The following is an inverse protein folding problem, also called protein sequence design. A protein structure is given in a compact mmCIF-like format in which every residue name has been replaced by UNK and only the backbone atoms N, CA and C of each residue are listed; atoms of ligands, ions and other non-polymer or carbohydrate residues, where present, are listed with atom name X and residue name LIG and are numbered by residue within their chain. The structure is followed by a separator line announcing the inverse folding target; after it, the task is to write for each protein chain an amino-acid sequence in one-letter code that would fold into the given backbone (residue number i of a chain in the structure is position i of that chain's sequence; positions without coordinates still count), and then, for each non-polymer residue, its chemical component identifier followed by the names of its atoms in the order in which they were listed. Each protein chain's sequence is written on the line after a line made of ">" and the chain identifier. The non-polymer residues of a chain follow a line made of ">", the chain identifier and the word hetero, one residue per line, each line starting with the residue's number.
data_IF_970244015862
#
_entry.id   IF_970244015862
#
_cell.length_a   1.000
_cell.length_b   1.000
_cell.length_c   1.000
_cell.angle_alpha   90.00
_cell.angle_beta   90.00
_cell.angle_gamma   90.00
#
_symmetry.space_group_name_H-M   'P 1'
#
loop_
_entity.id
_entity.type
_entity.pdbx_description
1 polymer ?
#
# COMPACT_ATOMS: atom_id res chain seq x y z
N UNK A 1 -15.15 34.21 -17.04
CA UNK A 1 -15.26 32.61 -17.18
C UNK A 1 -14.02 32.73 -16.14
N UNK A 2 -13.94 32.35 -15.10
CA UNK A 2 -12.79 31.75 -14.47
C UNK A 2 -12.78 31.08 -13.04
N UNK A 3 -13.85 30.25 -12.44
CA UNK A 3 -13.56 29.37 -11.25
C UNK A 3 -13.66 28.20 -11.11
N UNK A 4 -13.14 27.42 -12.38
CA UNK A 4 -12.99 26.13 -13.04
C UNK A 4 -11.73 25.61 -12.56
N UNK A 5 -10.86 26.42 -13.00
CA UNK A 5 -9.34 25.75 -13.17
C UNK A 5 -8.52 25.76 -11.53
N UNK A 6 -9.22 26.43 -10.73
CA UNK A 6 -8.11 26.30 -9.40
C UNK A 6 -8.59 24.73 -8.61
N UNK A 7 -9.38 24.42 -8.62
CA UNK A 7 -9.76 23.28 -8.38
C UNK A 7 -9.71 21.60 -9.13
N UNK A 8 -9.53 21.55 -10.36
CA UNK A 8 -8.87 20.95 -11.00
C UNK A 8 -7.04 21.06 -10.40
N UNK A 9 -6.42 22.21 -10.29
CA UNK A 9 -4.88 22.53 -10.39
C UNK A 9 -4.72 21.67 -8.64
N UNK A 10 -5.66 22.13 -7.63
CA UNK A 10 -5.63 21.28 -6.40
C UNK A 10 -5.79 20.09 -5.93
N UNK A 11 -6.93 19.50 -7.05
CA UNK A 11 -7.04 17.91 -6.78
C UNK A 11 -5.33 17.40 -7.73
N UNK A 12 -5.18 17.86 -8.84
CA UNK A 12 -3.67 16.78 -9.12
C UNK A 12 -2.84 17.12 -8.12
N UNK A 13 -2.32 18.69 -7.58
CA UNK A 13 -1.21 18.77 -6.66
C UNK A 13 -1.64 17.97 -5.17
N UNK A 14 -2.78 17.60 -5.06
CA UNK A 14 -2.78 17.22 -3.35
C UNK A 14 -2.77 15.03 -4.18
N UNK A 15 -3.33 14.83 -5.50
CA UNK A 15 -2.77 13.71 -5.76
C UNK A 15 -1.52 12.97 -5.84
N UNK A 16 -0.56 14.18 -6.12
CA UNK A 16 1.10 14.03 -6.67
C UNK A 16 1.39 14.29 -5.51
N UNK A 17 0.93 15.40 -4.36
CA UNK A 17 1.52 15.16 -2.50
C UNK A 17 1.28 14.34 -1.69
N UNK A 18 0.45 12.91 -2.28
CA UNK A 18 0.04 11.71 -1.70
C UNK A 18 1.09 10.46 -2.09
N UNK A 19 1.78 10.94 -3.52
CA UNK A 19 2.68 9.66 -3.58
C UNK A 19 3.96 9.87 -3.52
N UNK A 20 4.75 8.82 -3.38
CA UNK A 20 6.33 8.64 -2.86
C UNK A 20 6.82 7.48 -3.63
N UNK A 21 8.61 7.40 -4.29
CA UNK A 21 9.12 6.65 -4.69
C UNK A 21 10.13 6.00 -3.27
N UNK A 22 9.96 4.67 -3.00
CA UNK A 22 11.19 4.04 -2.39
C UNK A 22 11.83 3.15 -3.12
N UNK A 23 13.17 3.28 -3.02
CA UNK A 23 14.01 2.53 -3.37
C UNK A 23 14.17 1.30 -2.73
N UNK A 24 13.96 0.19 -3.50
CA UNK A 24 14.08 -1.42 -2.77
C UNK A 24 15.11 -2.34 -3.40
N UNK A 25 16.15 -2.97 -2.49
CA UNK A 25 16.89 -3.19 -3.79
C UNK A 25 17.16 -3.33 -5.36
N UNK A 26 17.63 -1.93 -5.19
CA UNK A 26 18.10 -1.01 -6.46
C UNK A 26 16.60 -1.05 -8.00
N UNK A 27 15.56 -1.37 -7.20
CA UNK A 27 13.98 -1.23 -7.78
C UNK A 27 13.25 -0.19 -7.32
N UNK A 28 12.91 1.50 -7.55
CA UNK A 28 11.97 2.07 -7.26
C UNK A 28 10.67 1.47 -7.63
N UNK A 29 9.66 1.52 -6.22
CA UNK A 29 8.57 1.28 -5.99
C UNK A 29 7.60 2.90 -5.48
N UNK A 30 6.83 2.92 -6.69
CA UNK A 30 5.99 4.02 -6.48
C UNK A 30 4.65 3.87 -5.59
N UNK A 31 4.76 4.49 -4.42
CA UNK A 31 3.19 4.43 -3.74
C UNK A 31 2.45 5.12 -3.75
N UNK A 32 1.64 4.97 -2.99
CA UNK A 32 0.09 6.64 -3.02
C UNK A 32 0.33 6.43 -1.20
N UNK A 33 0.01 7.41 -0.48
CA UNK A 33 -0.71 7.07 0.86
C UNK A 33 -2.31 7.07 0.95
N UNK A 34 -2.63 6.26 1.52
CA UNK A 34 -3.79 5.42 1.74
C UNK A 34 -4.86 6.70 2.46
N UNK A 35 -6.17 7.30 2.11
CA UNK A 35 -6.90 8.23 2.42
C UNK A 35 -7.45 6.74 3.46
N UNK A 36 -8.49 8.16 4.45
CA UNK A 36 -9.00 7.70 5.62
C UNK A 36 -10.06 6.27 5.40
N UNK A 37 -10.62 6.82 3.72
CA UNK A 37 -11.25 5.84 3.13
C UNK A 37 -10.78 4.73 2.93
N UNK A 38 -9.87 4.77 2.60
CA UNK A 38 -9.04 2.92 2.22
C UNK A 38 -8.45 2.55 3.10
N UNK A 39 -8.13 2.94 4.38
CA UNK A 39 -8.03 2.59 5.51
C UNK A 39 -9.13 1.84 6.38
N UNK A 40 -10.32 2.39 5.98
CA UNK A 40 -11.26 1.63 6.69
C UNK A 40 -11.88 0.43 5.88
N UNK A 41 -11.08 -0.05 4.38
CA UNK A 41 -11.57 -1.01 3.84
C UNK A 41 -10.21 -2.45 3.92
N UNK A 42 -9.13 -1.88 5.29
CA UNK A 42 -8.32 -2.76 5.65
C UNK A 42 -8.50 -3.98 5.52
N UNK A 43 -9.38 -4.40 6.97
CA UNK A 43 -9.85 -5.31 7.46
C UNK A 43 -10.66 -6.33 6.57
N UNK A 44 -11.17 -5.72 5.68
CA UNK A 44 -11.58 -6.46 4.28
C UNK A 44 -11.21 -7.00 3.12
N UNK A 45 -9.88 -6.38 3.07
CA UNK A 45 -8.98 -6.26 1.96
C UNK A 45 -8.08 -7.80 2.81
N UNK A 46 -7.52 -7.59 3.65
CA UNK A 46 -6.86 -8.57 4.50
C UNK A 46 -7.67 -9.85 4.62
N UNK A 47 -9.09 -9.75 4.94
CA UNK A 47 -9.55 -10.72 5.05
C UNK A 47 -10.03 -11.64 4.03
N UNK A 48 -9.80 -11.15 2.77
CA UNK A 48 -10.13 -11.66 0.84
C UNK A 48 -8.33 -12.35 1.10
N UNK A 49 -7.89 -11.91 1.26
CA UNK A 49 -5.97 -12.70 1.58
C UNK A 49 -5.78 -13.95 2.73
N UNK A 50 -6.39 -13.26 3.89
CA UNK A 50 -6.49 -14.38 4.82
C UNK A 50 -7.18 -15.88 4.27
N UNK A 51 -8.12 -15.80 3.58
CA UNK A 51 -8.80 -16.93 2.84
C UNK A 51 -7.74 -17.67 1.82
N UNK A 52 -6.77 -16.97 1.20
CA UNK A 52 -5.67 -17.66 0.31
C UNK A 52 -4.88 -18.16 1.04
N UNK A 53 -4.49 -17.70 1.85
CA UNK A 53 -3.44 -18.03 2.84
C UNK A 53 -3.39 -19.13 3.69
N UNK A 54 -4.85 -19.96 3.56
CA UNK A 54 -5.44 -21.38 4.17
C UNK A 54 -4.42 -22.41 3.55
N UNK A 55 -3.27 -22.75 4.22
CA UNK A 55 -2.90 -24.24 3.70
C UNK A 55 -1.19 -24.11 3.52
N UNK A 56 -0.44 -22.41 4.42
CA UNK A 56 1.10 -22.55 4.21
C UNK A 56 1.30 -22.02 5.24
N UNK A 57 0.87 -23.53 5.92
CA UNK A 57 1.16 -23.32 7.39
C UNK A 57 1.69 -22.51 8.44
N UNK A 58 1.33 -21.36 8.10
CA UNK A 58 1.36 -20.50 8.98
C UNK A 58 0.48 -20.19 10.49
N UNK A 59 1.33 -20.16 11.70
CA UNK A 59 0.41 -20.07 12.74
C UNK A 59 -0.50 -18.68 12.35
N UNK A 60 -1.46 -18.12 12.92
CA UNK A 60 -2.49 -17.58 12.81
C UNK A 60 -2.42 -16.24 13.22
N UNK A 61 -1.38 -15.82 13.97
CA UNK A 61 -0.25 -14.12 14.02
C UNK A 61 -0.11 -14.48 12.82
N UNK A 62 0.66 -15.10 12.22
CA UNK A 62 1.67 -14.86 11.26
C UNK A 62 0.83 -14.69 10.01
N UNK A 63 -0.35 -15.69 9.72
CA UNK A 63 -1.34 -15.36 8.41
C UNK A 63 -2.02 -13.93 8.97
N UNK A 64 -1.89 -13.64 10.11
CA UNK A 64 -2.85 -12.25 9.69
C UNK A 64 -1.99 -11.05 9.62
N UNK A 65 -0.85 -11.19 9.84
CA UNK A 65 0.25 -10.10 9.64
C UNK A 65 0.24 -10.28 8.60
N UNK A 66 0.90 -11.17 7.75
CA UNK A 66 0.98 -11.20 6.00
C UNK A 66 -0.37 -10.69 5.52
N UNK A 67 -1.31 -11.04 5.73
CA UNK A 67 -2.96 -10.38 4.72
C UNK A 67 -2.81 -9.20 5.06
N UNK A 68 -2.70 -8.75 6.36
CA UNK A 68 -2.88 -7.24 6.45
C UNK A 68 -1.41 -6.58 5.36
N UNK A 69 -0.47 -6.91 5.81
CA UNK A 69 0.96 -6.44 5.03
C UNK A 69 0.44 -6.83 3.05
N UNK A 70 0.09 -7.98 3.04
CA UNK A 70 -0.10 -7.68 1.31
C UNK A 70 -1.04 -7.07 1.39
N UNK A 71 -2.04 -6.71 1.16
CA UNK A 71 -3.70 -5.66 1.64
C UNK A 71 -2.88 -4.30 1.34
N UNK A 72 -1.78 -3.67 2.50
CA UNK A 72 -1.22 -2.55 2.44
C UNK A 72 -0.69 -2.82 1.21
N UNK A 73 0.00 -3.66 0.67
CA UNK A 73 0.75 -3.27 -0.59
C UNK A 73 -0.15 -3.30 -2.04
N UNK A 74 -0.84 -4.01 -1.72
CA UNK A 74 -2.19 -4.04 -2.98
C UNK A 74 -2.77 -2.86 -2.83
N UNK A 75 -3.00 -2.01 -1.94
CA UNK A 75 -3.66 -0.86 -2.08
C UNK A 75 -2.98 0.92 -2.15
N UNK A 76 -1.78 0.11 -1.47
CA UNK A 76 -0.88 1.50 -1.61
C UNK A 76 0.32 1.59 -2.76
N UNK A 77 0.47 0.52 -3.90
CA UNK A 77 1.54 0.53 -5.03
C UNK A 77 0.39 2.12 -6.04
N UNK A 78 0.97 2.53 -6.46
CA UNK A 78 0.29 3.49 -7.55
C UNK A 78 0.35 2.41 -8.68
N UNK A 79 -0.40 3.14 -9.82
CA UNK A 79 -0.70 2.89 -10.52
C UNK A 79 0.40 1.96 -11.48
N UNK A 80 1.27 2.69 -11.64
CA UNK A 80 2.74 2.37 -12.18
C UNK A 80 3.20 1.03 -12.10
N UNK A 81 2.60 0.65 -10.57
CA UNK A 81 3.37 -0.72 -9.69
C UNK A 81 1.89 -1.19 -9.29
N UNK A 82 0.50 -1.15 -10.21
CA UNK A 82 -0.37 -1.51 -9.67
C UNK A 82 -0.97 -2.72 -9.90
N UNK A 83 -1.52 -3.35 -8.94
CA UNK A 83 -1.77 -4.69 -8.86
C UNK A 83 -3.20 -5.47 -9.32
N UNK A 84 -3.36 -6.47 -9.96
CA UNK A 84 -4.68 -6.78 -10.44
C UNK A 84 -5.46 -7.22 -9.39
N UNK A 85 -5.35 -7.39 -8.59
CA UNK A 85 -5.95 -8.33 -7.23
C UNK A 85 -5.32 -8.62 -5.91
N UNK A 86 -5.94 -8.57 -5.05
CA UNK A 86 -5.05 -8.29 -3.47
C UNK A 86 -4.70 -9.59 -3.10
N UNK A 87 -4.14 -10.77 -3.62
CA UNK A 87 -3.11 -11.11 -3.05
C UNK A 87 -2.16 -11.72 -4.00
N UNK A 88 -2.29 -10.50 -5.15
CA UNK A 88 -0.70 -10.66 -6.35
C UNK A 88 0.50 -10.48 -5.64
N UNK A 89 0.69 -9.61 -4.57
CA UNK A 89 1.76 -9.66 -3.86
C UNK A 89 2.37 -11.01 -3.43
N UNK A 90 1.59 -11.60 -2.84
CA UNK A 90 2.14 -12.89 -2.60
C UNK A 90 2.71 -13.52 -3.78
N UNK A 91 2.66 -13.77 -5.28
CA UNK A 91 2.95 -14.51 -5.66
C UNK A 91 4.54 -13.63 -6.94
N UNK A 92 4.84 -12.38 -5.95
CA UNK A 92 6.26 -11.92 -7.13
C UNK A 92 6.90 -11.50 -5.65
N UNK A 93 6.59 -11.29 -4.84
CA UNK A 93 7.58 -11.20 -3.30
C UNK A 93 7.38 -12.27 -2.89
N UNK A 94 8.91 -12.38 -1.86
CA UNK A 94 8.94 -13.04 -0.80
C UNK A 94 8.10 -12.58 0.36
N UNK A 95 7.56 -13.36 1.83
CA UNK A 95 7.23 -12.87 2.78
C UNK A 95 8.05 -11.60 3.48
N UNK A 96 9.29 -11.85 3.40
CA UNK A 96 10.50 -10.95 3.87
C UNK A 96 9.84 -9.51 2.56
N UNK A 97 10.00 -9.70 1.38
CA UNK A 97 10.03 -8.02 0.87
C UNK A 97 8.71 -7.77 0.86
N UNK A 98 7.73 -8.25 1.37
CA UNK A 98 6.68 -7.79 1.49
C UNK A 98 6.25 -7.38 2.86
N UNK A 99 7.05 -7.65 3.80
CA UNK A 99 7.64 -7.20 5.35
C UNK A 99 8.22 -5.78 4.90
N UNK A 100 8.86 -6.13 4.63
CA UNK A 100 10.30 -4.61 4.28
C UNK A 100 9.68 -3.39 3.55
N UNK A 101 9.11 -3.98 2.52
CA UNK A 101 8.01 -2.67 1.09
C UNK A 101 6.60 -2.12 2.78
N UNK A 102 5.98 -3.06 3.66
CA UNK A 102 5.30 -2.04 4.44
C UNK A 102 6.07 -1.23 5.37
N UNK A 103 7.01 -1.91 6.39
CA UNK A 103 8.01 -1.10 6.58
C UNK A 103 7.93 0.39 6.47
N UNK A 104 9.39 0.20 4.90
CA UNK A 104 9.68 1.59 4.29
C UNK A 104 8.20 2.17 3.70
N UNK A 105 7.03 1.42 3.52
CA UNK A 105 6.07 2.86 3.47
C UNK A 105 5.31 2.89 5.01
N UNK A 106 5.23 2.49 6.31
CA UNK A 106 4.92 3.58 7.06
C UNK A 106 6.41 4.34 7.72
N UNK A 107 7.47 4.03 7.60
CA UNK A 107 8.54 4.98 7.38
C UNK A 107 8.35 6.56 7.05
N UNK A 108 8.31 6.19 5.47
CA UNK A 108 7.93 7.59 5.18
C UNK A 108 6.46 7.79 5.38
N UNK A 109 5.27 7.35 5.46
CA UNK A 109 4.32 8.47 5.87
C UNK A 109 4.43 8.80 7.50
N UNK A 110 5.30 8.30 8.45
CA UNK A 110 5.82 9.02 9.35
C UNK A 110 6.31 10.36 9.39
N UNK A 111 7.41 10.27 8.26
CA UNK A 111 8.05 11.31 8.14
C UNK A 111 7.55 12.35 7.38
N UNK A 112 6.39 12.36 6.51
CA UNK A 112 5.51 12.89 5.89
C UNK A 112 4.22 13.61 7.13
N UNK A 113 4.17 12.61 7.78
CA UNK A 113 3.60 13.53 9.18
C UNK A 113 4.04 14.29 10.44
N UNK A 114 5.50 13.91 10.15
CA UNK A 114 6.13 15.28 11.04
C UNK A 114 6.27 14.14 12.52
N UNK A 115 6.36 12.80 12.51
CA UNK A 115 6.14 12.39 13.41
C UNK A 115 7.32 11.49 13.75
N UNK A 116 8.89 12.05 14.81
CA UNK A 116 9.57 11.53 14.64
C UNK A 116 9.98 11.05 15.74
#
# INVERSE_FOLDING_TARGET
>A
MDRLNGAYDSKQMVHEMNKFTVEYRGYPFHFVRLSAKEEALMDYRAGQVLCELSGYGLNAQEATALAYNTALLFMALAEEDSLDFVCEPLYFLTLSQIADLCRLYHEHIQEMDGIS
#
